data_IF_373660497894
#
_entry.id   IF_373660497894
#
_cell.length_a   1.000
_cell.length_b   1.000
_cell.length_c   1.000
_cell.angle_alpha   90.00
_cell.angle_beta   90.00
_cell.angle_gamma   90.00
#
_symmetry.space_group_name_H-M   'P 1'
#
loop_
_entity.id
_entity.type
_entity.pdbx_description
1 polymer ?
#
# COMPACT_ATOMS: atom_id res chain seq x y z
N UNK A 1 17.87 7.18 20.95
CA UNK A 1 17.89 7.66 20.16
C UNK A 1 16.73 7.91 19.57
N UNK A 2 16.51 8.87 18.56
CA UNK A 2 15.04 9.59 18.81
C UNK A 2 15.24 8.48 17.29
N UNK A 3 13.92 7.67 16.79
CA UNK A 3 13.10 6.72 16.24
C UNK A 3 12.79 8.00 14.92
N UNK A 4 12.49 9.23 14.60
CA UNK A 4 11.84 9.99 13.60
C UNK A 4 12.85 10.74 13.14
N UNK A 5 14.36 10.42 13.74
CA UNK A 5 15.59 11.01 13.06
C UNK A 5 15.80 10.28 11.63
N UNK A 6 15.43 11.09 10.47
CA UNK A 6 15.76 10.75 9.20
C UNK A 6 17.38 10.46 9.08
N UNK A 7 18.02 9.34 9.38
CA UNK A 7 19.49 9.44 9.01
C UNK A 7 19.16 8.84 7.31
N UNK A 8 20.68 9.87 6.74
CA UNK A 8 21.36 9.38 5.36
C UNK A 8 21.12 8.06 4.96
N UNK A 9 21.21 7.17 5.73
CA UNK A 9 21.33 5.73 5.28
C UNK A 9 19.98 5.00 4.99
N UNK A 10 18.90 5.66 6.34
CA UNK A 10 17.57 5.26 6.16
C UNK A 10 16.76 5.96 4.76
N UNK A 11 17.54 7.17 4.52
CA UNK A 11 16.85 7.71 3.82
C UNK A 11 16.70 7.10 2.24
N UNK A 12 17.93 6.77 1.82
CA UNK A 12 18.69 5.89 0.94
C UNK A 12 17.87 4.49 0.90
N UNK A 13 17.63 3.96 1.68
CA UNK A 13 17.24 2.51 1.66
C UNK A 13 15.69 3.07 1.40
N UNK A 14 15.07 3.60 1.89
CA UNK A 14 13.65 3.79 1.54
C UNK A 14 13.42 4.28 0.27
N UNK A 15 14.25 4.96 -0.15
CA UNK A 15 14.53 5.56 -1.58
C UNK A 15 14.42 4.29 -2.55
N UNK A 16 15.23 3.58 -2.21
CA UNK A 16 15.93 2.32 -3.05
C UNK A 16 14.66 1.46 -3.28
N UNK A 17 13.56 1.29 -1.81
CA UNK A 17 12.73 0.35 -1.38
C UNK A 17 11.54 0.72 -2.17
N UNK A 18 11.58 2.08 -2.18
CA UNK A 18 10.24 2.90 -2.75
C UNK A 18 10.35 2.73 -4.69
N UNK A 19 11.55 2.78 -4.87
CA UNK A 19 12.20 2.77 -6.43
C UNK A 19 11.70 1.27 -7.11
N UNK A 20 12.26 0.57 -6.26
CA UNK A 20 12.05 -0.58 -6.70
C UNK A 20 10.79 -1.48 -6.87
N UNK A 21 9.81 -0.81 -5.99
CA UNK A 21 8.37 -1.04 -5.54
C UNK A 21 7.33 -0.52 -6.50
N UNK A 22 7.99 0.86 -7.01
CA UNK A 22 7.27 1.54 -8.17
C UNK A 22 7.70 0.61 -9.87
N UNK A 23 8.72 0.39 -9.64
CA UNK A 23 9.34 -0.10 -10.73
C UNK A 23 8.71 -1.82 -11.04
N UNK A 24 8.12 -2.47 -10.16
CA UNK A 24 6.95 -3.47 -9.93
C UNK A 24 6.11 -3.31 -10.43
N UNK A 25 5.43 -2.14 -9.68
CA UNK A 25 3.90 -1.91 -10.23
C UNK A 25 3.69 -1.54 -11.57
N UNK A 26 4.56 -0.67 -12.60
CA UNK A 26 4.73 -0.62 -13.69
C UNK A 26 5.08 -1.58 -14.61
N UNK A 27 5.59 -2.97 -13.64
CA UNK A 27 6.09 -4.04 -14.67
C UNK A 27 4.76 -5.10 -15.00
N UNK A 28 3.89 -4.69 -13.50
CA UNK A 28 3.20 -5.48 -13.13
C UNK A 28 1.73 -4.82 -13.79
N UNK A 29 1.39 -3.29 -14.72
CA UNK A 29 0.57 -2.67 -15.36
C UNK A 29 -0.17 -2.48 -14.91
N UNK A 30 -0.48 -2.13 -13.33
CA UNK A 30 -1.15 -1.96 -12.30
C UNK A 30 -1.50 -0.37 -12.17
N UNK A 31 -1.18 0.25 -12.78
CA UNK A 31 -1.21 1.88 -12.83
C UNK A 31 -1.80 2.03 -14.09
N UNK A 32 -2.59 0.98 -14.52
CA UNK A 32 -3.60 1.57 -15.60
C UNK A 32 -4.73 0.87 -14.97
N UNK A 33 -5.83 1.98 -14.82
CA UNK A 33 -6.97 1.71 -14.41
C UNK A 33 -7.99 0.50 -14.94
N UNK A 34 -7.97 0.56 -16.37
CA UNK A 34 -8.61 -0.90 -17.28
C UNK A 34 -7.99 -2.10 -16.46
N UNK A 35 -6.79 -2.74 -15.86
CA UNK A 35 -6.35 -3.88 -15.65
C UNK A 35 -6.87 -4.09 -14.75
N UNK A 36 -7.39 -3.33 -13.44
CA UNK A 36 -7.86 -3.40 -12.07
C UNK A 36 -9.70 -3.67 -12.73
N UNK A 37 -9.80 -3.11 -13.59
CA UNK A 37 -11.62 -2.97 -13.88
C UNK A 37 -11.64 -4.70 -14.85
N UNK A 38 -10.75 -4.98 -15.76
CA UNK A 38 -10.85 -6.12 -16.70
C UNK A 38 -10.74 -7.20 -15.27
N UNK A 39 -9.79 -7.38 -14.13
CA UNK A 39 -10.03 -8.27 -13.42
C UNK A 39 -11.37 -8.49 -12.55
N UNK A 40 -11.39 -7.02 -11.76
CA UNK A 40 -12.93 -6.98 -11.37
C UNK A 40 -14.42 -7.73 -12.40
N UNK A 41 -14.39 -7.58 -13.67
CA UNK A 41 -15.01 -8.15 -15.03
C UNK A 41 -14.64 -9.83 -14.91
N UNK A 42 -13.68 -10.27 -14.01
CA UNK A 42 -13.28 -11.72 -14.46
C UNK A 42 -12.84 -12.09 -15.73
N UNK A 43 -12.08 -11.01 -16.18
CA UNK A 43 -11.61 -11.35 -17.95
C UNK A 43 -10.34 -11.52 -17.49
N UNK A 44 -9.60 -10.94 -16.37
CA UNK A 44 -7.88 -11.35 -16.08
C UNK A 44 -7.40 -11.72 -14.51
N UNK A 45 -7.03 -12.72 -14.63
CA UNK A 45 -6.70 -13.35 -13.26
C UNK A 45 -5.50 -12.94 -13.13
N UNK A 46 -4.37 -12.21 -13.77
CA UNK A 46 -2.95 -11.80 -13.36
C UNK A 46 -2.77 -11.38 -12.61
N UNK A 47 -3.80 -10.10 -12.43
CA UNK A 47 -3.85 -9.07 -10.64
C UNK A 47 -3.72 -9.96 -9.73
N UNK A 48 -4.96 -11.01 -9.76
CA UNK A 48 -5.16 -12.39 -8.82
C UNK A 48 -3.92 -12.77 -8.15
N UNK A 49 -3.19 -13.21 -9.20
CA UNK A 49 -1.59 -13.85 -9.03
C UNK A 49 -0.49 -12.99 -8.10
N UNK A 50 -0.76 -11.76 -8.79
CA UNK A 50 0.31 -10.44 -8.38
C UNK A 50 -0.11 -9.98 -7.16
N UNK A 51 -1.54 -10.12 -6.75
CA UNK A 51 -1.77 -9.29 -5.35
C UNK A 51 -1.32 -10.76 -4.30
N UNK A 52 -1.97 -12.15 -4.55
CA UNK A 52 -2.18 -13.31 -4.10
C UNK A 52 -0.59 -13.46 -3.80
N UNK A 53 0.60 -13.54 -4.57
CA UNK A 53 2.15 -13.61 -4.64
C UNK A 53 3.01 -12.41 -3.62
N UNK A 54 2.04 -11.03 -3.80
CA UNK A 54 2.49 -10.10 -2.97
C UNK A 54 2.29 -10.30 -1.22
N UNK A 55 1.44 -10.63 -1.19
CA UNK A 55 0.51 -10.93 0.05
C UNK A 55 1.32 -12.29 0.81
N UNK A 56 1.22 -13.08 -0.14
CA UNK A 56 2.10 -14.80 0.28
C UNK A 56 3.69 -14.26 0.89
N UNK A 57 4.52 -13.48 -0.09
CA UNK A 57 5.67 -12.73 0.38
C UNK A 57 6.04 -12.03 1.28
N UNK A 58 4.60 -11.27 1.64
CA UNK A 58 4.80 -10.30 2.89
C UNK A 58 4.63 -11.28 4.24
N UNK A 59 3.57 -12.32 3.98
CA UNK A 59 3.42 -13.36 4.91
C UNK A 59 4.98 -13.82 5.73
N UNK A 60 5.31 -14.34 4.34
CA UNK A 60 6.21 -15.03 4.88
C UNK A 60 7.89 -14.12 5.44
N UNK A 61 8.20 -12.99 5.03
CA UNK A 61 8.56 -11.87 5.42
C UNK A 61 8.70 -11.67 6.77
N UNK A 62 6.92 -10.83 6.81
CA UNK A 62 7.02 -10.71 8.80
C UNK A 62 6.89 -12.23 9.60
N UNK A 63 6.84 -13.18 9.31
CA UNK A 63 7.26 -14.29 10.14
C UNK A 63 8.39 -14.79 10.02
N UNK A 64 9.32 -14.62 9.00
CA UNK A 64 10.70 -15.00 8.57
C UNK A 64 11.40 -14.10 8.90
N UNK A 65 11.60 -12.82 8.82
CA UNK A 65 12.71 -11.79 8.94
C UNK A 65 12.73 -11.81 10.57
N UNK A 66 11.86 -11.62 11.91
CA UNK A 66 12.09 -11.39 12.91
C UNK A 66 12.45 -12.94 13.87
N UNK A 67 12.54 -13.93 13.31
CA UNK A 67 13.12 -15.40 13.42
C UNK A 67 14.38 -15.46 12.62
N UNK A 68 15.31 -14.62 12.18
CA UNK A 68 16.67 -14.91 11.39
C UNK A 68 17.42 -13.60 11.76
N UNK A 69 16.69 -12.24 11.96
CA UNK A 69 17.66 -11.18 12.68
C UNK A 69 16.48 -10.78 13.75
N UNK A 70 17.39 -11.13 15.19
CA UNK A 70 16.81 -10.26 16.62
C UNK A 70 16.84 -9.09 16.77
N UNK A 71 17.26 -7.97 15.64
CA UNK A 71 17.11 -6.64 15.54
C UNK A 71 16.94 -6.05 13.71
N UNK A 72 15.89 -5.32 13.74
CA UNK A 72 15.98 -4.30 12.80
C UNK A 72 17.86 -4.01 12.05
N UNK A 73 18.15 -4.20 11.03
CA UNK A 73 19.47 -3.44 10.48
C UNK A 73 19.46 -2.38 10.76
N UNK A 74 18.97 -1.42 10.48
CA UNK A 74 18.84 0.60 10.66
C UNK A 74 18.18 0.84 11.81
N UNK A 75 18.49 -0.12 13.78
CA UNK A 75 18.13 -0.21 14.31
C UNK A 75 16.28 0.37 14.77
N UNK A 76 15.99 0.48 16.11
CA UNK A 76 14.31 0.35 16.55
C UNK A 76 13.78 -1.17 16.76
N UNK A 77 12.78 -1.50 17.17
CA UNK A 77 12.22 -2.32 17.18
C UNK A 77 10.84 -2.88 16.51
N UNK A 78 11.05 -4.12 15.99
CA UNK A 78 10.00 -4.78 15.55
C UNK A 78 8.43 -4.64 15.92
N UNK A 79 7.73 -3.35 15.61
CA UNK A 79 6.72 -2.95 15.84
C UNK A 79 5.40 -3.93 15.75
N UNK A 80 5.20 -4.92 16.14
CA UNK A 80 3.92 -6.06 16.02
C UNK A 80 2.89 -5.31 16.56
N UNK A 81 2.02 -4.84 15.62
CA UNK A 81 0.40 -4.45 15.64
C UNK A 81 -0.43 -6.04 16.15
N UNK A 82 -0.90 -6.14 16.84
CA UNK A 82 -2.12 -7.00 17.21
C UNK A 82 -3.13 -6.82 16.01
N UNK A 83 -3.58 -7.81 15.26
CA UNK A 83 -4.71 -7.64 14.15
C UNK A 83 -5.72 -7.67 14.95
N UNK A 84 -6.22 -6.32 15.34
CA UNK A 84 -7.32 -6.29 16.08
C UNK A 84 -8.82 -6.01 15.19
N UNK A 85 -9.98 -7.44 15.34
CA UNK A 85 -10.50 -7.48 14.75
C UNK A 85 -11.85 -6.22 15.82
N UNK A 86 -11.81 -5.14 15.23
CA UNK A 86 -12.66 -4.23 15.70
C UNK A 86 -13.42 -4.12 14.85
N UNK A 87 -14.60 -3.45 15.27
CA UNK A 87 -16.13 -3.35 14.16
C UNK A 87 -15.62 -1.54 13.27
N UNK A 88 -14.69 -0.78 13.24
CA UNK A 88 -14.11 0.01 12.77
C UNK A 88 -13.22 -0.47 11.92
N UNK A 89 -12.35 -1.50 12.52
CA UNK A 89 -11.35 -2.03 11.32
C UNK A 89 -12.42 -2.46 10.24
N UNK A 90 -13.91 -3.01 10.39
CA UNK A 90 -14.43 -3.99 9.60
C UNK A 90 -15.16 -2.78 8.39
N UNK A 91 -15.53 -2.05 9.30
CA UNK A 91 -16.72 -0.59 8.64
C UNK A 91 -15.81 0.00 7.89
N UNK A 92 -14.00 0.14 8.38
CA UNK A 92 -13.44 1.17 7.38
C UNK A 92 -12.35 0.48 5.97
N UNK A 93 -12.92 -1.25 6.72
CA UNK A 93 -12.56 -2.16 5.18
C UNK A 93 -13.21 -2.01 4.26
N UNK A 94 -14.64 -2.14 4.46
CA UNK A 94 -15.90 -2.41 3.96
C UNK A 94 -15.73 -0.79 3.30
N UNK A 95 -16.28 0.17 3.71
CA UNK A 95 -15.93 2.00 2.85
C UNK A 95 -14.30 1.86 1.85
N UNK A 96 -13.76 0.88 2.58
CA UNK A 96 -12.51 0.82 1.41
C UNK A 96 -13.08 0.30 0.38
N UNK A 97 -13.18 -0.59 0.92
CA UNK A 97 -13.40 -2.32 -0.86
C UNK A 97 -14.39 -1.83 -1.38
N UNK A 98 -16.03 -0.77 -1.35
CA UNK A 98 -16.14 -0.07 -1.86
C UNK A 98 -15.75 0.74 -2.96
N UNK A 99 -15.34 2.04 -2.11
CA UNK A 99 -14.55 3.01 -3.11
C UNK A 99 -13.17 2.39 -4.16
N UNK A 100 -12.62 1.33 -3.97
CA UNK A 100 -11.86 0.81 -4.47
C UNK A 100 -12.06 -0.22 -5.42
N UNK A 101 -13.56 -0.48 -5.71
CA UNK A 101 -14.61 -1.18 -7.05
C UNK A 101 -14.68 -0.36 -7.48
N UNK A 102 -15.00 0.57 -6.87
CA UNK A 102 -15.89 1.98 -7.99
C UNK A 102 -14.77 2.32 -8.78
N UNK A 103 -13.93 2.91 -8.21
CA UNK A 103 -12.97 3.91 -9.13
C UNK A 103 -12.03 2.62 -9.54
N UNK A 104 -11.73 1.24 -9.04
CA UNK A 104 -10.82 0.74 -9.84
C UNK A 104 -8.73 0.96 -10.05
N UNK A 105 -8.75 1.90 -8.89
CA UNK A 105 -7.65 2.66 -8.57
C UNK A 105 -6.99 2.15 -6.84
N UNK A 106 -6.26 2.00 -6.70
CA UNK A 106 -5.34 1.77 -5.76
C UNK A 106 -3.98 2.93 -5.12
N UNK A 107 -4.59 3.22 -3.84
CA UNK A 107 -2.96 4.29 -3.57
C UNK A 107 -1.98 4.66 -4.45
N UNK A 108 -1.25 3.30 -3.86
CA UNK A 108 0.40 3.17 -4.09
C UNK A 108 0.51 3.42 -5.52
N UNK A 109 -0.32 2.81 -7.03
CA UNK A 109 -0.49 2.92 -8.05
C UNK A 109 -0.79 4.41 -8.65
N UNK A 110 -2.23 4.91 -8.04
CA UNK A 110 -2.02 5.96 -7.98
C UNK A 110 -1.06 7.11 -8.32
N UNK A 111 -0.40 7.21 -7.03
CA UNK A 111 1.16 8.05 -6.78
C UNK A 111 2.45 7.61 -7.71
N UNK A 112 2.42 5.80 -8.45
CA UNK A 112 3.44 5.84 -9.00
C UNK A 112 2.70 6.34 -10.66
N UNK A 113 1.55 6.23 -11.03
CA UNK A 113 0.60 7.21 -11.87
C UNK A 113 1.26 8.55 -12.59
N UNK A 114 1.42 9.30 -11.43
CA UNK A 114 1.84 10.76 -11.16
C UNK A 114 2.89 10.88 -12.34
N UNK A 115 3.73 9.75 -12.25
CA UNK A 115 5.24 10.12 -12.65
C UNK A 115 5.16 9.38 -14.33
N UNK A 116 3.98 9.08 -14.80
CA UNK A 116 3.55 8.90 -16.07
C UNK A 116 2.76 10.13 -16.49
N UNK A 117 2.17 11.32 -16.32
CA UNK A 117 1.92 12.29 -16.47
C UNK A 117 0.22 12.18 -16.88
N UNK A 118 -0.10 11.22 -16.13
CA UNK A 118 -1.95 11.35 -16.39
C UNK A 118 -2.16 12.12 -15.08
N UNK A 119 -3.42 13.49 -15.28
CA UNK A 119 -3.33 13.99 -14.68
C UNK A 119 -5.05 13.71 -14.21
N UNK A 120 -5.56 12.81 -14.78
CA UNK A 120 -6.70 12.10 -14.85
C UNK A 120 -6.50 11.17 -12.87
N UNK A 121 -5.66 10.58 -12.70
CA UNK A 121 -5.57 10.39 -11.04
C UNK A 121 -5.15 11.48 -10.64
N UNK A 122 -5.08 12.57 -10.60
CA UNK A 122 -5.38 13.36 -9.50
C UNK A 122 -6.63 13.83 -8.65
N UNK A 123 -7.68 13.39 -9.53
CA UNK A 123 -9.31 13.38 -8.95
C UNK A 123 -9.61 12.23 -7.76
N UNK A 124 -8.67 11.30 -7.98
CA UNK A 124 -8.55 9.84 -7.26
C UNK A 124 -7.79 10.24 -5.79
N UNK A 125 -6.71 10.64 -6.29
CA UNK A 125 -5.52 11.13 -4.96
C UNK A 125 -6.18 12.41 -3.95
N UNK A 126 -7.05 13.32 -4.89
CA UNK A 126 -7.63 13.88 -4.00
C UNK A 126 -8.35 13.46 -3.24
N UNK A 127 -9.59 12.36 -3.63
CA UNK A 127 -10.49 11.32 -2.63
C UNK A 127 -9.77 10.84 -1.81
N UNK A 128 -8.58 10.09 -1.79
CA UNK A 128 -8.10 9.63 -0.94
C UNK A 128 -7.68 10.02 0.16
N UNK A 129 -6.90 11.50 -0.07
CA UNK A 129 -6.24 12.48 1.15
C UNK A 129 -7.47 12.94 1.22
N UNK A 130 -8.73 13.37 1.48
CA UNK A 130 -9.71 13.77 1.86
C UNK A 130 -10.67 12.78 2.80
N UNK A 131 -10.51 11.33 2.22
CA UNK A 131 -11.03 10.46 3.02
C UNK A 131 -10.22 10.26 4.21
N UNK A 132 -9.17 9.92 4.05
CA UNK A 132 -7.89 10.33 4.59
C UNK A 132 -7.87 11.11 6.42
N UNK A 133 -8.04 12.51 5.63
CA UNK A 133 -8.49 13.76 6.57
C UNK A 133 -9.77 13.39 7.42
N UNK A 134 -10.55 13.28 6.31
CA UNK A 134 -12.32 12.81 7.46
C UNK A 134 -11.90 12.02 8.46
N UNK A 135 -11.43 10.77 8.25
CA UNK A 135 -10.75 9.74 9.38
C UNK A 135 -9.88 10.08 10.33
N UNK A 136 -9.36 10.76 10.14
CA UNK A 136 -7.77 11.23 10.82
C UNK A 136 -8.84 12.23 11.89
N UNK A 137 -9.90 13.50 11.28
CA UNK A 137 -10.28 14.05 12.21
C UNK A 137 -11.37 13.59 13.17
N UNK A 138 -11.70 12.63 12.77
CA UNK A 138 -13.22 11.70 13.47
C UNK A 138 -12.42 10.23 14.23
N UNK A 139 -11.50 9.97 14.09
CA UNK A 139 -10.84 9.24 14.95
C UNK A 139 -10.06 9.72 16.27
N UNK A 140 -10.36 10.97 16.34
CA UNK A 140 -9.40 11.57 17.79
C UNK A 140 -10.45 11.88 18.30
N UNK A 141 -11.46 11.31 18.37
CA UNK A 141 -12.65 11.45 20.04
C UNK A 141 -12.29 9.87 20.49
#
# INVERSE_FOLDING_TARGET
MNPTTLTLPKALVTLLAGALFGFGLSLATMIQPEVVLGFLRFKDWGLMLVMGGAAGLAMLAYKGFPRWFARPLLGGEFLTQPASWNRQTVMGSAIFGVGWGLSGVCPGPAIAALGTGNTDILWALGGIVLGGLAHGLTARD
#
